data_IF_320006223241
#
_entry.id   IF_320006223241
#
_cell.length_a   1.000
_cell.length_b   1.000
_cell.length_c   1.000
_cell.angle_alpha   90.00
_cell.angle_beta   90.00
_cell.angle_gamma   90.00
#
_symmetry.space_group_name_H-M   'P 1'
#
loop_
_entity.id
_entity.type
_entity.pdbx_description
1 polymer ?
#
# COMPACT_ATOMS: atom_id res chain seq x y z
N UNK A 1 -4.20 -20.04 -5.59
CA UNK A 1 -3.70 -19.31 -7.43
C UNK A 1 -2.80 -18.67 -7.39
N UNK A 2 -1.81 -17.89 -6.41
CA UNK A 2 -1.07 -17.30 -6.48
C UNK A 2 -0.04 -17.52 -5.11
N UNK A 3 0.41 -18.81 -4.77
CA UNK A 3 0.61 -19.26 -3.41
C UNK A 3 2.07 -18.39 -3.33
N UNK A 4 2.83 -18.33 -4.26
CA UNK A 4 4.54 -18.14 -4.27
C UNK A 4 4.25 -16.03 -3.89
N UNK A 5 3.11 -15.25 -4.48
CA UNK A 5 2.81 -13.93 -4.89
C UNK A 5 2.26 -13.57 -3.41
N UNK A 6 1.20 -14.47 -2.39
CA UNK A 6 0.81 -14.56 -1.42
C UNK A 6 1.79 -14.45 -0.59
N UNK A 7 2.65 -15.55 -0.66
CA UNK A 7 3.84 -15.94 0.29
C UNK A 7 4.74 -14.49 0.49
N UNK A 8 5.55 -13.77 -1.09
CA UNK A 8 6.04 -12.76 -1.02
C UNK A 8 5.50 -11.19 -0.26
N UNK A 9 4.15 -11.47 -0.56
CA UNK A 9 3.52 -10.31 -0.21
C UNK A 9 3.18 -10.38 1.43
N UNK A 10 3.19 -11.25 2.16
CA UNK A 10 2.98 -11.22 3.31
C UNK A 10 4.22 -11.33 3.97
N UNK A 11 5.50 -12.08 3.81
CA UNK A 11 6.81 -11.31 4.29
C UNK A 11 7.21 -10.09 3.99
N UNK A 12 6.74 -9.36 2.85
CA UNK A 12 6.88 -8.01 3.13
C UNK A 12 6.12 -7.37 3.56
N UNK A 13 4.87 -7.82 4.14
CA UNK A 13 4.07 -6.72 5.06
C UNK A 13 4.60 -7.60 6.28
N UNK A 14 5.26 -8.49 6.74
CA UNK A 14 5.97 -8.16 8.15
C UNK A 14 7.22 -7.68 7.95
N UNK A 15 8.03 -7.46 7.02
CA UNK A 15 8.82 -7.11 7.40
C UNK A 15 8.99 -5.42 7.55
N UNK A 16 7.63 -4.69 7.17
CA UNK A 16 7.18 -3.43 7.98
C UNK A 16 7.32 -3.26 9.35
N UNK A 17 6.98 -4.30 10.29
CA UNK A 17 6.73 -4.71 11.42
C UNK A 17 8.61 -4.72 12.18
N UNK A 18 9.00 -5.67 10.85
CA UNK A 18 10.58 -5.73 12.00
C UNK A 18 11.36 -4.40 11.71
N UNK A 19 11.32 -3.41 10.73
CA UNK A 19 11.88 -2.46 10.70
C UNK A 19 11.12 -1.50 11.23
N UNK A 20 10.36 -1.65 12.12
CA UNK A 20 9.38 -0.28 12.88
C UNK A 20 8.79 0.60 11.92
N UNK A 21 7.96 0.32 11.27
CA UNK A 21 7.61 0.89 10.02
C UNK A 21 6.45 1.36 9.95
N UNK A 22 5.67 0.44 11.10
CA UNK A 22 4.26 0.10 11.21
C UNK A 22 3.77 0.21 12.64
N UNK A 23 2.56 1.22 12.50
CA UNK A 23 2.08 0.84 13.98
C UNK A 23 0.75 0.09 14.01
N UNK A 24 0.57 -0.53 14.90
CA UNK A 24 -0.83 -1.49 14.84
C UNK A 24 -1.30 -2.41 13.82
N UNK A 25 -2.02 -2.30 13.04
CA UNK A 25 -2.16 -2.73 11.83
C UNK A 25 -2.20 -2.00 10.58
N UNK A 26 -1.66 -0.45 11.26
CA UNK A 26 -1.92 0.56 9.78
C UNK A 26 -0.74 0.04 9.12
N UNK A 27 -0.98 0.83 7.72
CA UNK A 27 0.22 0.26 6.62
C UNK A 27 0.08 -0.91 6.17
N UNK A 28 0.46 -1.24 4.82
CA UNK A 28 0.48 -2.44 4.50
C UNK A 28 1.30 -2.54 2.85
N UNK A 29 1.03 -3.95 2.54
CA UNK A 29 2.22 -4.39 1.11
C UNK A 29 1.24 -4.72 0.43
N UNK A 30 1.46 -4.61 -0.90
CA UNK A 30 0.70 -5.48 -2.11
C UNK A 30 1.55 -5.95 -2.86
N UNK A 31 1.15 -6.94 -3.79
CA UNK A 31 1.71 -7.30 -4.66
C UNK A 31 1.30 -7.68 -6.67
N UNK A 32 1.70 -7.36 -7.74
CA UNK A 32 0.81 -8.08 -8.38
C UNK A 32 1.12 -8.72 -9.57
N UNK A 33 0.34 -9.43 -10.11
CA UNK A 33 0.44 -10.54 -11.25
C UNK A 33 0.17 -9.82 -12.62
N UNK A 34 0.73 -9.13 -13.31
CA UNK A 34 0.16 -8.22 -14.45
C UNK A 34 -0.03 -8.93 -15.32
N UNK A 35 0.09 -10.34 -15.62
CA UNK A 35 0.01 -11.52 -16.59
C UNK A 35 -1.20 -12.06 -16.26
N UNK A 36 -2.22 -12.05 -15.17
CA UNK A 36 -3.26 -12.37 -14.72
C UNK A 36 -3.96 -11.25 -14.43
N UNK A 37 -3.70 -10.20 -14.17
CA UNK A 37 -4.44 -8.47 -13.75
C UNK A 37 -4.56 -8.59 -12.57
N UNK A 38 -4.35 -9.76 -11.60
CA UNK A 38 -4.68 -9.86 -10.30
C UNK A 38 -3.49 -9.28 -9.29
N UNK A 39 -4.20 -8.59 -8.07
CA UNK A 39 -3.45 -8.00 -7.29
C UNK A 39 -3.60 -8.55 -6.07
N UNK A 40 -2.47 -8.62 -4.54
CA UNK A 40 -2.37 -9.19 -3.61
C UNK A 40 -2.23 -8.38 -2.65
N UNK A 41 -3.35 -8.61 -1.76
CA UNK A 41 -3.03 -7.26 -0.90
C UNK A 41 -3.42 -8.17 0.74
N UNK A 42 -3.00 -7.25 1.90
CA UNK A 42 -3.13 -7.59 3.17
C UNK A 42 -4.47 -7.34 3.52
N UNK A 43 -5.29 -8.51 3.80
CA UNK A 43 -6.60 -8.05 4.88
C UNK A 43 -6.53 -7.24 5.92
N UNK A 44 -7.84 -6.77 5.58
CA UNK A 44 -8.16 -5.51 6.66
C UNK A 44 -8.12 -5.45 8.11
N UNK A 45 -7.36 -5.17 8.75
CA UNK A 45 -7.87 -5.30 10.41
C UNK A 45 -6.99 -6.83 10.82
N UNK A 46 -6.70 -7.46 10.34
CA UNK A 46 -5.60 -8.16 10.62
C UNK A 46 -4.78 -7.76 11.22
N UNK A 47 -4.14 -8.34 12.58
CA UNK A 47 -2.81 -8.16 13.03
C UNK A 47 -1.87 -9.00 12.71
N UNK A 48 -0.72 -8.10 12.35
CA UNK A 48 0.44 -8.81 12.25
C UNK A 48 0.84 -10.01 12.55
N UNK A 49 0.85 -10.19 14.14
CA UNK A 49 0.74 -11.67 14.99
C UNK A 49 0.30 -13.16 14.53
N UNK A 50 -0.75 -12.49 13.76
CA UNK A 50 -1.84 -13.40 13.35
C UNK A 50 -1.79 -13.90 12.04
N UNK A 51 -1.49 -12.93 11.09
CA UNK A 51 -1.55 -13.06 10.01
C UNK A 51 -0.80 -14.55 9.55
N UNK A 52 -1.50 -14.70 8.45
CA UNK A 52 -0.74 -16.17 7.17
C UNK A 52 -0.69 -15.94 6.21
N UNK A 53 0.23 -16.52 5.36
CA UNK A 53 0.46 -15.95 3.63
C UNK A 53 -1.12 -16.47 3.12
N UNK A 54 -1.83 -17.31 3.53
CA UNK A 54 -3.03 -17.81 3.34
C UNK A 54 -4.43 -17.04 3.31
N UNK A 55 -4.05 -15.93 4.61
CA UNK A 55 -5.52 -14.63 4.47
C UNK A 55 -5.12 -13.65 3.44
N UNK A 56 -4.44 -13.36 2.78
CA UNK A 56 -3.89 -12.85 1.63
C UNK A 56 -4.55 -12.83 0.88
N UNK A 57 -5.48 -11.56 0.43
CA UNK A 57 -7.10 -11.68 -0.51
C UNK A 57 -6.29 -11.47 -1.69
N UNK A 58 -6.60 -11.60 -2.64
CA UNK A 58 -6.81 -11.27 -4.40
C UNK A 58 -7.69 -10.72 -4.67
N UNK A 59 -7.55 -9.94 -5.17
CA UNK A 59 -8.32 -8.55 -6.22
C UNK A 59 -8.12 -8.61 -7.27
N UNK A 60 -9.05 -8.40 -8.31
CA UNK A 60 -8.64 -8.16 -9.55
C UNK A 60 -8.35 -6.79 -9.86
N UNK A 61 -7.39 -6.52 -10.64
CA UNK A 61 -7.13 -4.92 -11.13
C UNK A 61 -8.01 -4.54 -11.88
N UNK A 62 -9.09 -4.90 -12.56
CA UNK A 62 -9.89 -4.48 -13.68
C UNK A 62 -10.90 -4.01 -12.73
N UNK A 63 -11.54 -5.07 -11.80
CA UNK A 63 -12.63 -4.53 -11.37
C UNK A 63 -12.69 -4.18 -9.84
N UNK A 64 -11.14 -4.10 -9.44
CA UNK A 64 -11.35 -3.92 -7.50
C UNK A 64 -11.87 -5.45 -6.71
N UNK A 65 -13.12 -6.33 -7.37
CA UNK A 65 -13.55 -6.99 -6.60
C UNK A 65 -12.51 -8.17 -5.98
N UNK A 66 -13.10 -8.70 -5.03
CA UNK A 66 -12.43 -9.90 -4.53
C UNK A 66 -12.35 -11.15 -5.50
N UNK A 67 -11.57 -11.71 -5.85
CA UNK A 67 -10.84 -12.92 -6.39
C UNK A 67 -11.29 -13.89 -5.80
N UNK A 68 -10.40 -13.93 -4.66
CA UNK A 68 -9.88 -15.11 -3.77
C UNK A 68 -9.48 -15.01 -2.60
N UNK A 69 -10.12 -15.34 -1.39
CA UNK A 69 -10.03 -15.24 0.07
C UNK A 69 -11.33 -14.64 0.83
N UNK A 70 -10.87 -15.21 1.99
CA UNK A 70 -12.57 -14.88 2.84
C UNK A 70 -12.81 -14.05 3.45
N UNK A 71 -11.40 -12.97 3.73
CA UNK A 71 -11.10 -12.08 4.31
C UNK A 71 -11.42 -10.43 3.76
N UNK A 72 -11.97 -9.10 4.24
CA UNK A 72 -12.26 -7.99 3.33
C UNK A 72 -10.28 -7.44 3.28
N UNK A 73 -10.20 -7.11 2.08
CA UNK A 73 -9.11 -6.78 1.53
C UNK A 73 -8.98 -5.32 2.77
N UNK A 74 -7.84 -4.44 2.44
CA UNK A 74 -7.02 -3.36 3.25
C UNK A 74 -8.02 -2.68 2.66
N UNK A 75 -8.23 -1.53 3.43
CA UNK A 75 -9.25 -0.04 3.15
C UNK A 75 -8.66 0.81 2.06
N UNK A 76 -6.99 0.46 1.96
CA UNK A 76 -6.08 0.82 0.85
C UNK A 76 -6.34 0.17 -0.67
N UNK A 77 -7.10 -0.75 -0.84
CA UNK A 77 -7.23 -1.57 -1.86
C UNK A 77 -7.12 -0.54 -3.33
N UNK A 78 -8.03 0.15 -3.38
CA UNK A 78 -8.90 1.60 -4.37
C UNK A 78 -7.08 2.28 -4.63
N UNK A 79 -6.62 3.05 -3.66
CA UNK A 79 -5.50 3.87 -3.71
C UNK A 79 -3.89 2.13 -4.54
N UNK A 80 -3.93 1.49 -4.04
CA UNK A 80 -3.33 0.31 -4.63
C UNK A 80 -3.42 0.23 -6.12
N UNK A 81 -4.67 -0.75 -6.65
CA UNK A 81 -5.30 -0.23 -7.38
C UNK A 81 -4.67 0.58 -9.14
N UNK A 82 -5.06 2.52 -8.04
CA UNK A 82 -4.87 3.59 -8.98
C UNK A 82 -3.55 3.47 -9.54
N UNK A 83 -2.41 3.18 -8.25
CA UNK A 83 -1.18 3.32 -8.62
C UNK A 83 -1.00 2.02 -9.82
N UNK A 84 -1.31 0.94 -9.70
CA UNK A 84 -1.12 -0.29 -10.75
C UNK A 84 -1.30 0.22 -12.13
N UNK A 85 -2.66 0.63 -12.25
CA UNK A 85 -3.45 1.42 -13.31
C UNK A 85 -2.29 2.63 -13.89
N UNK A 86 -2.00 3.54 -12.96
CA UNK A 86 -1.10 4.54 -13.32
C UNK A 86 0.51 3.83 -13.95
N UNK A 87 1.29 3.05 -13.20
CA UNK A 87 2.32 3.09 -13.73
C UNK A 87 2.65 1.59 -13.56
N UNK A 88 3.08 1.29 -15.12
CA UNK A 88 2.51 0.04 -15.60
C UNK A 88 3.93 -0.84 -15.32
N UNK A 89 5.04 -0.09 -14.94
CA UNK A 89 6.21 -1.27 -14.27
C UNK A 89 6.52 -1.23 -12.99
N UNK A 90 5.74 -0.88 -11.74
CA UNK A 90 5.70 -1.13 -10.67
C UNK A 90 5.36 -2.84 -10.63
N UNK A 91 6.00 -3.33 -9.90
CA UNK A 91 5.26 -4.82 -9.20
C UNK A 91 4.66 -4.74 -7.62
N UNK A 92 5.39 -4.13 -7.26
CA UNK A 92 4.52 -3.48 -5.63
C UNK A 92 4.13 -2.25 -4.86
N UNK A 93 3.59 -1.96 -4.23
CA UNK A 93 2.89 -0.88 -3.52
C UNK A 93 3.38 -1.03 -1.95
N UNK A 94 3.77 -0.24 -1.79
CA UNK A 94 4.13 -0.18 0.24
C UNK A 94 3.46 1.21 0.87
N UNK A 95 2.36 0.76 1.53
CA UNK A 95 1.95 1.81 2.10
C UNK A 95 2.15 1.79 3.99
N UNK A 96 2.53 3.40 4.30
CA UNK A 96 2.95 3.21 5.84
C UNK A 96 2.33 4.73 6.09
N UNK A 97 2.24 5.32 7.65
CA UNK A 97 2.11 5.95 8.44
C UNK A 97 3.29 6.61 9.17
N UNK A 98 4.33 6.83 8.33
CA UNK A 98 5.56 7.61 8.44
C UNK A 98 5.58 8.56 9.47
N UNK A 99 5.57 8.75 10.80
CA UNK A 99 5.41 9.85 11.84
C UNK A 99 6.30 11.27 11.07
N UNK A 100 7.25 11.49 10.51
CA UNK A 100 7.78 12.50 9.78
C UNK A 100 7.10 13.24 8.95
N UNK A 101 7.18 11.88 7.67
CA UNK A 101 6.34 12.41 6.14
C UNK A 101 4.69 12.88 6.71
N UNK A 102 4.55 12.46 7.29
CA UNK A 102 2.71 12.88 7.91
C UNK A 102 2.98 14.05 8.94
N UNK A 103 3.88 14.30 9.56
CA UNK A 103 4.14 15.63 9.75
C UNK A 103 4.50 17.18 8.69
N UNK A 104 5.17 16.27 7.74
CA UNK A 104 5.10 17.49 6.48
C UNK A 104 3.77 17.39 6.15
N UNK A 105 3.27 15.93 5.68
CA UNK A 105 1.87 16.48 4.60
C UNK A 105 0.73 16.91 5.52
N UNK A 106 0.57 17.31 6.77
CA UNK A 106 -0.15 17.78 7.79
C UNK A 106 0.07 19.26 7.71
N UNK A 107 1.68 19.68 7.65
CA UNK A 107 1.74 21.00 7.61
C UNK A 107 1.76 21.50 6.08
N UNK A 108 0.81 20.68 5.04
CA UNK A 108 0.66 21.05 3.98
C UNK A 108 2.21 21.31 3.10
N UNK A 109 3.01 21.19 3.20
CA UNK A 109 4.86 21.29 2.66
C UNK A 109 5.09 19.51 2.28
N UNK A 110 6.10 19.91 1.23
CA UNK A 110 6.75 19.01 0.49
C UNK A 110 8.32 18.93 1.57
N UNK A 111 8.79 17.50 1.09
CA UNK A 111 10.11 17.16 2.44
C UNK A 111 10.90 17.89 1.42
N UNK A 112 11.85 18.30 1.53
CA UNK A 112 12.78 18.91 0.58
C UNK A 112 13.99 18.06 0.69
N UNK A 113 14.60 17.96 -0.86
CA UNK A 113 15.73 17.17 -0.72
C UNK A 113 17.01 17.66 -0.37
N UNK A 114 17.37 17.83 0.95
CA UNK A 114 18.49 18.53 1.61
C UNK A 114 19.35 17.88 2.08
N UNK A 115 19.19 16.54 2.03
CA UNK A 115 19.93 15.09 2.36
C UNK A 115 21.10 14.30 1.05
N UNK A 116 21.76 13.31 1.35
CA UNK A 116 22.52 12.64 0.41
C UNK A 116 22.10 11.36 0.30
N UNK A 117 21.30 10.69 1.33
CA UNK A 117 20.49 9.71 1.76
C UNK A 117 19.09 9.87 0.94
N UNK A 118 18.92 10.97 0.78
CA UNK A 118 17.31 11.30 0.24
C UNK A 118 17.44 11.28 -1.32
N UNK A 119 18.90 11.51 -1.91
CA UNK A 119 19.02 12.28 -3.12
C UNK A 119 19.66 11.25 -4.06
N UNK A 120 20.11 9.92 -3.23
CA UNK A 120 20.39 8.46 -3.54
C UNK A 120 18.81 7.93 -4.34
N UNK A 121 17.70 7.80 -3.58
CA UNK A 121 15.89 7.76 -4.01
C UNK A 121 15.84 8.78 -4.85
N UNK A 122 15.65 9.58 -4.62
CA UNK A 122 15.04 10.89 -5.13
C UNK A 122 15.66 12.31 -5.70
N UNK A 123 15.76 12.28 -6.57
CA UNK A 123 16.20 13.93 -7.17
C UNK A 123 15.76 14.89 -6.97
N UNK A 124 14.42 15.07 -6.56
CA UNK A 124 13.67 16.10 -6.15
C UNK A 124 13.58 16.14 -5.02
N UNK A 125 12.38 17.45 -4.36
CA UNK A 125 11.77 17.20 -2.73
C UNK A 125 10.20 16.02 -3.20
N UNK A 126 10.23 15.43 -2.16
CA UNK A 126 8.74 14.77 -2.14
C UNK A 126 7.67 14.97 -1.91
N UNK A 127 7.17 15.24 -3.12
CA UNK A 127 5.64 16.32 -3.58
C UNK A 127 4.20 15.73 -2.28
N UNK A 128 3.53 16.77 -0.83
CA UNK A 128 2.61 16.48 -0.53
C UNK A 128 1.37 16.53 -1.92
N UNK A 129 0.66 16.16 -1.53
CA UNK A 129 -0.33 16.31 -2.24
C UNK A 129 -1.35 16.88 -2.29
N UNK A 130 -2.58 17.63 -2.71
CA UNK A 130 -3.26 18.24 -2.45
C UNK A 130 -4.17 17.44 -1.39
N UNK A 131 -5.16 18.56 -0.82
CA UNK A 131 -6.25 18.38 0.00
C UNK A 131 -7.15 17.27 -0.24
N UNK A 132 -7.72 16.24 -0.07
CA UNK A 132 -8.87 16.02 -0.85
C UNK A 132 -10.11 16.74 -0.78
N UNK A 133 -11.01 17.01 -1.30
CA UNK A 133 -12.17 17.68 -1.65
C UNK A 133 -13.11 16.70 -0.78
N UNK A 134 -14.27 17.29 -0.15
CA UNK A 134 -15.17 16.29 0.69
C UNK A 134 -16.05 15.48 -0.44
N UNK A 135 -16.09 15.61 -1.85
CA UNK A 135 -16.53 14.50 -2.37
C UNK A 135 -15.62 13.33 -2.84
N UNK A 136 -14.33 13.74 -2.63
CA UNK A 136 -13.16 12.08 -3.01
C UNK A 136 -13.10 11.63 -1.49
N UNK A 137 -13.39 12.33 -0.27
CA UNK A 137 -13.00 11.89 1.29
C UNK A 137 -14.70 10.81 1.22
N UNK A 138 -15.76 11.52 0.50
CA UNK A 138 -16.78 10.57 0.86
C UNK A 138 -16.60 9.32 0.13
N UNK A 139 -15.63 9.31 -1.35
CA UNK A 139 -16.09 8.64 -1.99
C UNK A 139 -14.75 7.01 -1.66
N UNK A 140 -14.09 7.76 -0.91
CA UNK A 140 -12.96 6.55 -0.26
C UNK A 140 -13.67 5.93 0.76
N UNK A 141 -14.74 6.34 1.70
CA UNK A 141 -15.43 5.32 2.55
C UNK A 141 -16.81 4.72 2.13
N UNK A 142 -17.26 4.91 0.66
CA UNK A 142 -18.21 3.95 0.09
C UNK A 142 -17.49 3.10 -0.33
#
# INVERSE_FOLDING_TARGET
MLEELKEKVFQANLELVRQGLVIYTWGNVSGIDRERGLVVIKPSGVSYDDMKAEDMVVVSLETGETVEGSLNPSSDTPTHLALYRAFGNIGGVVHTHSTYATAWAQAGMDIPNIGTTHSDYFHKDIPCTDDMTAEQVRGAYE
#
